data_IF_627937418773
#
_entry.id   IF_627937418773
#
_cell.length_a   1.000
_cell.length_b   1.000
_cell.length_c   1.000
_cell.angle_alpha   90.00
_cell.angle_beta   90.00
_cell.angle_gamma   90.00
#
_symmetry.space_group_name_H-M   'P 1'
#
loop_
_entity.id
_entity.type
_entity.pdbx_description
1 polymer ?
#
# COMPACT_ATOMS: atom_id res chain seq x y z
N UNK A 1 7.91 -8.11 11.12
CA UNK A 1 8.07 -7.62 9.71
C UNK A 1 9.15 -7.34 9.63
N UNK A 2 10.33 -7.66 8.77
CA UNK A 2 11.46 -6.52 8.35
C UNK A 2 11.41 -5.86 7.51
N UNK A 3 10.67 -5.64 6.74
CA UNK A 3 9.95 -4.25 6.14
C UNK A 3 8.78 -4.60 4.97
N UNK A 4 8.38 -3.27 4.99
CA UNK A 4 7.31 -2.73 4.32
C UNK A 4 8.04 -1.91 3.11
N UNK A 5 7.78 -2.20 1.93
CA UNK A 5 8.14 -1.15 0.57
C UNK A 5 7.13 -0.92 -0.74
N UNK A 6 6.76 0.21 -0.50
CA UNK A 6 5.67 0.62 -1.38
C UNK A 6 5.96 1.27 -2.31
N UNK A 7 5.33 0.74 -3.72
CA UNK A 7 5.42 1.95 -5.05
C UNK A 7 3.95 1.95 -5.44
N UNK A 8 3.65 3.20 -5.54
CA UNK A 8 1.97 3.72 -5.61
C UNK A 8 2.31 4.42 -6.89
N UNK A 9 1.84 4.56 -7.93
CA UNK A 9 1.64 5.19 -9.02
C UNK A 9 0.21 5.66 -9.33
N UNK A 10 0.18 7.11 -8.93
CA UNK A 10 -0.74 8.17 -9.10
C UNK A 10 -0.69 8.64 -10.73
N UNK A 11 -2.35 8.56 -10.64
CA UNK A 11 -2.33 9.16 -12.55
C UNK A 11 -4.02 9.83 -12.82
N UNK A 12 -4.22 10.34 -13.95
CA UNK A 12 -5.50 10.19 -13.92
C UNK A 12 -5.42 9.69 -14.98
N UNK A 13 -7.15 9.07 -15.48
CA UNK A 13 -7.43 7.90 -16.90
C UNK A 13 -8.03 9.47 -17.63
N UNK A 14 -8.72 8.84 -19.03
CA UNK A 14 -9.59 10.02 -19.80
C UNK A 14 -10.60 10.41 -19.55
N UNK A 15 -11.03 9.94 -18.23
CA UNK A 15 -12.40 10.79 -17.22
C UNK A 15 -12.27 11.99 -16.20
N UNK A 16 -10.70 11.74 -15.94
CA UNK A 16 -10.17 12.83 -15.16
C UNK A 16 -10.17 11.98 -13.78
N UNK A 17 -10.50 10.82 -13.70
CA UNK A 17 -10.81 10.44 -12.38
C UNK A 17 -9.48 9.57 -12.11
N UNK A 18 -9.19 9.93 -10.65
CA UNK A 18 -7.54 9.22 -10.22
C UNK A 18 -7.88 7.27 -10.36
N UNK A 19 -6.32 7.14 -10.47
CA UNK A 19 -6.19 5.75 -10.78
C UNK A 19 -5.01 5.91 -9.97
N UNK A 20 -5.23 4.77 -9.20
CA UNK A 20 -3.62 4.30 -8.43
C UNK A 20 -3.36 2.94 -8.66
N UNK A 21 -2.47 2.75 -8.65
CA UNK A 21 -1.61 0.92 -9.28
C UNK A 21 -0.38 1.22 -8.12
N UNK A 22 -0.67 0.22 -7.11
CA UNK A 22 0.16 -0.32 -5.97
C UNK A 22 0.62 -1.01 -6.22
N UNK A 23 2.63 -1.36 -5.56
CA UNK A 23 2.90 -2.81 -5.61
C UNK A 23 3.62 -2.52 -4.30
N UNK A 24 3.02 -3.32 -3.49
CA UNK A 24 3.61 -3.14 -1.65
C UNK A 24 4.40 -4.62 -2.14
N UNK A 25 5.67 -4.56 -1.26
CA UNK A 25 6.20 -5.54 -1.23
C UNK A 25 6.56 -5.97 0.65
N UNK A 26 5.99 -6.89 0.92
CA UNK A 26 6.31 -7.35 2.48
C UNK A 26 7.79 -8.41 2.70
N UNK A 27 8.67 -8.40 3.53
CA UNK A 27 9.51 -8.90 4.15
C UNK A 27 8.99 -9.49 5.38
N UNK A 28 8.54 -10.75 5.62
CA UNK A 28 8.49 -11.38 6.76
C UNK A 28 9.63 -12.14 6.84
N UNK A 29 9.33 -12.41 8.35
CA UNK A 29 10.72 -13.40 9.01
C UNK A 29 9.73 -14.23 10.28
N UNK A 30 9.54 -15.46 9.27
CA UNK A 30 8.42 -16.29 10.80
C UNK A 30 9.58 -17.36 11.29
N UNK A 31 8.93 -17.84 12.24
CA UNK A 31 9.59 -18.77 13.40
C UNK A 31 10.23 -20.12 12.96
N UNK A 32 10.87 -20.38 12.76
CA UNK A 32 11.35 -22.39 12.14
C UNK A 32 10.90 -23.22 12.88
N UNK A 33 9.42 -22.60 13.75
CA UNK A 33 8.48 -24.10 13.67
C UNK A 33 7.47 -24.10 13.03
N UNK A 34 6.32 -25.01 13.12
CA UNK A 34 5.34 -25.07 12.87
C UNK A 34 4.84 -24.18 13.50
N UNK A 35 3.89 -22.70 13.22
CA UNK A 35 3.40 -22.05 13.93
C UNK A 35 2.47 -21.26 12.82
N UNK A 36 2.87 -20.57 11.85
CA UNK A 36 2.03 -19.75 10.81
C UNK A 36 2.47 -20.29 9.15
N UNK A 37 0.59 -19.86 8.60
CA UNK A 37 0.63 -20.46 7.28
C UNK A 37 0.50 -19.49 6.41
N UNK A 38 1.60 -17.73 6.84
CA UNK A 38 1.28 -16.99 5.63
C UNK A 38 1.11 -15.94 6.66
N UNK A 39 0.65 -14.77 5.65
CA UNK A 39 0.34 -13.14 5.82
C UNK A 39 -1.45 -13.22 5.58
N UNK A 40 -2.17 -12.09 6.59
CA UNK A 40 -2.95 -11.35 6.04
C UNK A 40 -2.71 -9.81 5.92
N UNK A 41 -3.31 -9.68 4.65
CA UNK A 41 -3.38 -8.03 4.28
C UNK A 41 -4.66 -7.50 3.48
N UNK A 42 -5.22 -6.35 4.55
CA UNK A 42 -6.35 -6.08 4.52
C UNK A 42 -6.44 -4.44 3.83
N UNK A 43 -7.05 -4.66 2.69
CA UNK A 43 -6.70 -3.35 2.14
C UNK A 43 -8.33 -2.81 1.61
N UNK A 44 -8.23 -1.29 1.59
CA UNK A 44 -9.75 -0.88 1.68
C UNK A 44 -10.47 -0.35 0.11
N UNK A 45 -11.55 -0.70 0.49
CA UNK A 45 -12.26 -0.77 -0.67
C UNK A 45 -13.46 0.17 -0.60
N UNK A 46 -13.25 0.89 0.45
CA UNK A 46 -13.84 2.03 0.37
C UNK A 46 -12.69 3.29 0.98
N UNK A 47 -12.86 4.67 0.96
CA UNK A 47 -12.43 6.05 1.39
C UNK A 47 -13.45 6.85 1.46
N UNK A 48 -13.89 7.12 2.71
CA UNK A 48 -15.18 8.34 2.58
C UNK A 48 -16.11 7.87 2.06
N UNK A 49 -16.89 8.51 1.12
CA UNK A 49 -18.16 8.38 0.39
C UNK A 49 -17.48 7.30 -0.78
N UNK A 50 -16.17 7.64 -1.35
CA UNK A 50 -15.85 6.74 -2.35
C UNK A 50 -15.16 5.18 -2.27
N UNK A 51 -16.06 4.77 -3.62
CA UNK A 51 -16.14 3.02 -3.47
C UNK A 51 -14.46 2.89 -4.52
N UNK A 52 -13.54 2.68 -3.99
CA UNK A 52 -12.29 2.54 -4.56
C UNK A 52 -11.98 1.37 -5.64
N UNK A 53 -12.88 0.42 -6.03
CA UNK A 53 -13.20 -0.27 -7.21
C UNK A 53 -11.55 -1.25 -7.31
N UNK A 54 -11.62 -1.74 -5.59
CA UNK A 54 -10.01 -2.69 -5.97
C UNK A 54 -10.21 -3.63 -6.98
N UNK A 55 -9.03 -4.18 -7.79
CA UNK A 55 -9.02 -5.04 -8.47
C UNK A 55 -7.36 -5.60 -7.94
N UNK A 56 -7.63 -6.50 -7.24
CA UNK A 56 -6.02 -7.90 -6.87
C UNK A 56 -5.68 -7.93 -8.69
N UNK A 57 -3.95 -7.60 -8.78
CA UNK A 57 -4.06 -7.55 -10.00
C UNK A 57 -2.62 -9.59 -9.57
N UNK A 58 -1.92 -8.99 -8.81
CA UNK A 58 -1.17 -10.37 -8.98
C UNK A 58 -0.58 -10.81 -6.98
N UNK A 59 -0.30 -11.84 -6.22
CA UNK A 59 0.00 -12.05 -5.41
C UNK A 59 1.59 -12.64 -5.18
N UNK A 60 2.82 -12.45 -5.52
CA UNK A 60 3.78 -13.33 -6.04
C UNK A 60 4.58 -12.98 -4.87
N UNK A 61 5.26 -14.04 -4.67
CA UNK A 61 7.08 -14.35 -3.90
C UNK A 61 8.35 -13.50 -4.42
N UNK A 62 9.41 -13.88 -3.94
CA UNK A 62 10.70 -13.36 -4.64
C UNK A 62 11.06 -13.27 -5.90
N UNK A 63 10.86 -14.46 -6.34
CA UNK A 63 11.10 -15.24 -7.46
C UNK A 63 9.95 -14.50 -8.70
N UNK A 64 8.80 -13.94 -8.59
CA UNK A 64 7.79 -13.42 -9.03
C UNK A 64 6.93 -14.69 -9.60
N UNK A 65 7.13 -15.71 -8.73
CA UNK A 65 5.91 -17.21 -8.74
C UNK A 65 4.47 -16.74 -7.99
N UNK A 66 3.72 -16.64 -8.70
CA UNK A 66 2.76 -16.80 -7.86
C UNK A 66 2.30 -17.30 -6.18
N UNK A 67 1.75 -17.22 -5.48
CA UNK A 67 1.37 -17.37 -3.85
C UNK A 67 0.18 -17.70 -3.91
N UNK A 68 -0.76 -18.84 -3.47
CA UNK A 68 -1.74 -19.05 -3.07
C UNK A 68 -2.28 -17.91 -2.04
N UNK A 69 -3.53 -17.38 -2.53
CA UNK A 69 -4.30 -16.68 -1.35
C UNK A 69 -6.09 -16.95 -1.62
N UNK A 70 -6.39 -16.58 -0.36
CA UNK A 70 -8.29 -16.61 -0.53
C UNK A 70 -8.40 -15.08 -0.35
N UNK A 71 -10.23 -14.71 -0.51
CA UNK A 71 -9.93 -13.27 0.09
C UNK A 71 -11.47 -13.28 0.75
N UNK A 72 -11.87 -12.08 1.89
CA UNK A 72 -12.85 -11.95 2.20
C UNK A 72 -13.31 -10.39 2.45
N UNK A 73 -14.32 -10.22 2.59
CA UNK A 73 -14.89 -8.90 3.20
C UNK A 73 -14.20 -8.98 4.81
N UNK A 74 -14.11 -7.64 5.57
CA UNK A 74 -14.32 -7.07 6.81
C UNK A 74 -13.98 -5.42 6.85
N UNK A 75 -15.05 -5.29 7.61
CA UNK A 75 -14.68 -3.70 7.78
C UNK A 75 -14.44 -2.25 7.04
N UNK A 76 -14.96 -3.00 5.46
CA UNK A 76 -15.25 -1.87 4.51
C UNK A 76 -13.07 -2.33 3.99
N UNK A 77 -12.86 -3.36 4.15
CA UNK A 77 -11.32 -3.72 3.97
C UNK A 77 -11.43 -5.26 2.88
N UNK A 78 -11.42 -5.57 1.76
CA UNK A 78 -11.07 -6.76 1.20
C UNK A 78 -9.39 -7.18 1.66
N UNK A 79 -10.00 -8.36 2.55
CA UNK A 79 -8.34 -9.40 3.37
C UNK A 79 -8.34 -10.20 2.40
N UNK A 80 -7.17 -10.30 2.23
CA UNK A 80 -6.13 -10.81 1.33
C UNK A 80 -5.51 -12.15 2.12
N UNK A 81 -5.84 -13.27 2.46
CA UNK A 81 -5.49 -14.34 3.22
C UNK A 81 -4.44 -15.39 2.42
N UNK A 82 -2.77 -14.83 2.52
CA UNK A 82 -1.86 -15.35 1.43
C UNK A 82 -0.87 -16.27 2.24
N UNK A 83 -1.66 -17.49 1.25
CA UNK A 83 -0.65 -19.00 2.05
C UNK A 83 -1.74 -19.88 1.90
N UNK A 84 -1.21 -21.03 2.50
CA UNK A 84 -1.70 -22.45 2.60
C UNK A 84 -2.18 -22.95 3.80
N UNK A 85 -3.34 -23.64 3.76
CA UNK A 85 -4.26 -24.02 5.00
C UNK A 85 -3.34 -25.03 5.66
N UNK A 86 -2.77 -25.83 4.61
CA UNK A 86 -2.00 -27.07 4.68
C UNK A 86 -0.66 -26.67 5.00
N UNK A 87 0.01 -25.81 5.06
CA UNK A 87 1.35 -25.56 4.89
C UNK A 87 1.68 -24.56 5.80
N UNK A 88 2.64 -24.63 6.24
CA UNK A 88 3.75 -24.08 7.47
C UNK A 88 4.81 -23.35 6.38
N UNK A 89 4.94 -21.83 6.68
CA UNK A 89 6.05 -21.43 6.32
C UNK A 89 7.40 -20.47 7.50
N UNK A 90 8.15 -20.69 7.53
CA UNK A 90 9.32 -20.68 8.25
C UNK A 90 9.82 -19.78 7.39
N UNK A 91 11.15 -19.16 8.11
CA UNK A 91 12.46 -18.32 7.89
C UNK A 91 11.72 -17.34 7.49
N UNK A 92 12.29 -16.51 6.29
CA UNK A 92 12.30 -14.72 5.88
C UNK A 92 11.20 -15.89 4.60
N UNK A 93 10.29 -14.95 4.01
CA UNK A 93 9.52 -14.80 2.88
C UNK A 93 9.17 -13.75 2.37
N UNK A 94 9.01 -13.38 1.51
CA UNK A 94 8.31 -12.07 0.75
C UNK A 94 7.50 -12.19 0.21
N UNK A 95 6.37 -11.66 0.13
CA UNK A 95 5.07 -10.98 -0.66
C UNK A 95 5.14 -9.83 -0.92
N UNK A 96 4.75 -9.87 -2.59
CA UNK A 96 4.69 -8.98 -3.45
C UNK A 96 3.32 -8.97 -3.82
N UNK A 97 2.43 -7.94 -3.38
CA UNK A 97 1.09 -7.92 -3.73
C UNK A 97 0.96 -6.09 -4.68
N UNK A 98 0.22 -6.37 -5.87
CA UNK A 98 0.01 -5.83 -7.08
C UNK A 98 -1.52 -5.38 -7.06
N UNK A 99 -2.19 -4.13 -6.58
CA UNK A 99 -3.69 -4.15 -6.75
C UNK A 99 -3.88 -2.75 -7.66
N UNK A 100 -4.85 -2.56 -7.92
CA UNK A 100 -5.43 -1.35 -8.87
C UNK A 100 -6.61 -0.81 -8.13
N UNK A 101 -6.69 0.75 -7.77
CA UNK A 101 -7.92 1.24 -7.32
C UNK A 101 -8.09 2.51 -8.36
N UNK A 102 -9.94 3.09 -7.93
CA UNK A 102 -10.07 4.20 -8.56
C UNK A 102 -10.68 5.48 -7.56
N UNK A 103 -10.79 6.53 -8.23
CA UNK A 103 -11.23 7.46 -7.26
C UNK A 103 -10.58 7.52 -5.68
N UNK A 104 -9.27 8.03 -6.14
CA UNK A 104 -8.59 7.76 -4.83
C UNK A 104 -8.53 9.27 -3.93
N UNK A 105 -9.06 10.22 -4.97
CA UNK A 105 -8.74 11.54 -4.63
C UNK A 105 -9.76 12.31 -3.91
N UNK A 106 -9.77 12.63 -2.74
CA UNK A 106 -10.38 13.59 -2.08
C UNK A 106 -10.94 14.79 -2.59
N UNK A 107 -11.79 15.33 -3.43
CA UNK A 107 -12.32 16.85 -3.70
C UNK A 107 -12.66 17.48 -2.74
N UNK A 108 -12.25 19.15 -2.27
CA UNK A 108 -12.40 19.92 -0.77
C UNK A 108 -12.59 21.07 -2.00
N UNK A 109 -13.28 22.07 -1.44
CA UNK A 109 -13.95 23.83 -1.65
C UNK A 109 -12.53 23.99 -2.37
N UNK A 110 -11.12 24.04 -1.30
CA UNK A 110 -10.11 24.80 -1.43
C UNK A 110 -8.72 23.79 -2.07
N UNK A 111 -8.91 22.94 -1.76
CA UNK A 111 -7.80 21.78 -2.56
C UNK A 111 -8.36 20.52 -2.43
N UNK A 112 -7.65 19.52 -3.01
CA UNK A 112 -7.99 18.35 -3.57
C UNK A 112 -6.70 17.51 -2.77
N UNK A 113 -7.01 16.09 -2.33
CA UNK A 113 -6.54 15.67 -1.31
C UNK A 113 -6.17 14.21 -1.76
N UNK A 114 -4.49 13.66 -1.48
CA UNK A 114 -4.51 12.05 -1.72
C UNK A 114 -3.97 11.65 -0.25
N UNK A 115 -4.78 11.11 0.29
CA UNK A 115 -4.48 10.68 1.71
C UNK A 115 -4.39 9.07 1.73
N UNK A 116 -3.45 8.22 2.49
CA UNK A 116 -3.10 7.03 2.02
C UNK A 116 -2.42 6.31 3.34
N UNK A 117 -2.86 5.36 4.17
CA UNK A 117 -2.31 5.13 5.44
C UNK A 117 -1.60 3.61 4.35
N UNK A 118 -0.33 4.05 4.73
CA UNK A 118 1.06 3.23 4.00
C UNK A 118 0.73 1.61 4.18
N UNK A 119 0.82 1.21 5.42
CA UNK A 119 0.81 0.16 6.00
C UNK A 119 -0.59 -0.26 6.50
N UNK A 120 -1.59 0.65 6.35
CA UNK A 120 -2.29 0.05 7.68
C UNK A 120 -2.25 -0.27 8.47
N UNK A 121 -3.88 -0.04 9.36
CA UNK A 121 -4.26 -0.12 10.82
C UNK A 121 -4.31 -1.71 11.21
N UNK A 122 -4.58 -3.06 10.47
CA UNK A 122 -5.05 -3.88 10.90
C UNK A 122 -3.59 -4.84 11.68
N UNK A 123 -2.32 -4.32 11.32
CA UNK A 123 -1.34 -5.24 11.75
C UNK A 123 -1.13 -5.54 13.61
N UNK A 124 -0.79 -6.77 14.11
CA UNK A 124 -0.41 -6.68 15.23
C UNK A 124 0.88 -6.78 15.33
N UNK A 125 1.84 -6.79 14.17
CA UNK A 125 3.29 -7.06 14.37
C UNK A 125 3.65 -6.01 13.87
N UNK A 126 4.65 -5.25 14.41
CA UNK A 126 5.49 -4.21 14.08
C UNK A 126 6.45 -4.36 12.32
N UNK A 127 7.08 -3.38 12.08
CA UNK A 127 7.94 -3.51 11.17
C UNK A 127 9.03 -2.79 11.21
N UNK A 128 9.85 -3.47 11.15
CA UNK A 128 11.49 -2.94 11.59
C UNK A 128 11.81 -1.25 10.51
N UNK A 129 11.23 -1.87 8.92
CA UNK A 129 10.92 -0.24 8.36
C UNK A 129 10.01 -0.22 7.69
N UNK A 130 9.39 1.21 7.03
CA UNK A 130 8.24 0.84 6.01
C UNK A 130 9.07 2.26 5.27
N UNK A 131 8.95 2.35 3.78
CA UNK A 131 9.39 3.23 2.46
C UNK A 131 8.11 3.18 1.61
N UNK A 132 7.85 4.32 1.49
CA UNK A 132 6.70 4.59 0.24
C UNK A 132 7.66 5.53 -0.72
N UNK A 133 6.88 4.95 -2.01
CA UNK A 133 7.50 5.93 -3.29
C UNK A 133 6.17 6.11 -3.99
N UNK A 134 5.90 6.98 -3.98
CA UNK A 134 4.22 7.83 -4.42
C UNK A 134 5.21 8.51 -6.00
N UNK A 135 4.91 7.72 -7.03
CA UNK A 135 5.11 8.46 -8.57
C UNK A 135 3.87 8.95 -9.26
N UNK A 136 3.84 10.25 -9.37
CA UNK A 136 3.03 11.08 -9.88
C UNK A 136 3.42 10.84 -11.49
N UNK A 137 2.59 11.10 -11.99
CA UNK A 137 1.95 11.51 -13.57
C UNK A 137 2.46 13.25 -13.40
N UNK A 138 2.98 13.21 -14.73
CA UNK A 138 2.99 14.58 -15.08
C UNK A 138 1.88 16.00 -14.78
N UNK A 139 0.59 15.67 -14.82
CA UNK A 139 -0.05 16.23 -15.07
C UNK A 139 -0.69 16.56 -13.39
N UNK A 140 -0.16 15.40 -12.42
CA UNK A 140 -0.38 15.40 -11.04
C UNK A 140 0.47 16.41 -10.48
N UNK A 141 2.04 16.00 -11.25
CA UNK A 141 2.88 16.33 -10.24
C UNK A 141 2.95 18.17 -10.28
N UNK A 142 2.28 18.89 -11.47
CA UNK A 142 2.29 20.38 -11.57
C UNK A 142 1.47 20.59 -10.65
N UNK A 143 0.13 19.97 -9.93
CA UNK A 143 -1.06 20.64 -9.42
C UNK A 143 -0.75 20.48 -7.84
N UNK A 144 0.81 20.11 -7.01
CA UNK A 144 1.09 20.12 -6.27
C UNK A 144 1.23 21.49 -5.78
N UNK A 145 0.29 21.49 -4.84
CA UNK A 145 -0.28 23.03 -4.36
C UNK A 145 0.85 23.07 -2.62
N UNK A 146 1.36 22.19 -2.17
CA UNK A 146 1.85 21.80 -0.71
C UNK A 146 2.68 20.64 -0.33
N UNK A 147 3.31 20.74 0.49
CA UNK A 147 4.66 19.69 0.32
C UNK A 147 3.61 18.65 1.54
N UNK A 148 4.30 17.72 0.51
CA UNK A 148 3.74 16.43 1.42
C UNK A 148 3.96 16.21 3.01
N UNK A 149 3.04 15.57 3.74
CA UNK A 149 3.04 15.56 5.29
C UNK A 149 3.41 14.11 5.38
N UNK A 150 3.87 13.47 6.27
CA UNK A 150 3.86 12.11 6.86
C UNK A 150 3.91 11.76 8.18
N UNK A 151 2.86 11.08 8.78
CA UNK A 151 2.55 10.71 9.64
C UNK A 151 2.83 9.18 10.69
N UNK A 152 3.41 9.40 11.77
CA UNK A 152 3.80 8.23 12.35
C UNK A 152 3.54 8.11 13.66
N UNK A 153 3.20 6.46 14.07
CA UNK A 153 2.69 6.27 15.73
C UNK A 153 1.47 5.52 15.53
N UNK A 154 0.52 5.33 16.46
CA UNK A 154 -0.08 4.00 16.59
C UNK A 154 -1.69 5.06 16.18
N UNK A 155 -2.64 4.47 15.79
CA UNK A 155 -4.09 4.54 15.58
C UNK A 155 -3.99 6.55 16.77
N UNK A 156 -4.58 7.26 15.95
CA UNK A 156 -4.78 8.55 16.46
C UNK A 156 -3.60 9.12 17.50
N UNK A 157 -2.09 9.11 17.03
CA UNK A 157 -0.99 9.73 17.12
C UNK A 157 -0.62 10.47 15.70
N UNK A 158 -0.50 11.95 15.73
CA UNK A 158 0.15 12.47 14.69
C UNK A 158 1.79 12.83 14.69
N UNK A 159 2.98 11.81 15.37
CA UNK A 159 3.82 12.13 15.37
C UNK A 159 4.25 12.30 13.78
N UNK A 160 5.48 12.34 13.72
CA UNK A 160 6.43 12.84 12.23
C UNK A 160 7.62 12.54 12.13
N UNK A 161 7.99 11.30 13.23
CA UNK A 161 8.98 11.11 12.76
C UNK A 161 9.51 10.15 11.90
N UNK A 162 9.36 10.79 10.35
CA UNK A 162 9.48 10.39 9.24
C UNK A 162 10.05 11.10 8.31
N UNK A 163 10.51 10.93 7.12
CA UNK A 163 11.88 12.31 6.29
C UNK A 163 10.77 11.56 5.48
N UNK A 164 10.75 12.64 4.08
CA UNK A 164 10.26 12.98 3.17
C UNK A 164 10.78 13.91 1.82
N UNK A 165 11.34 13.37 1.04
CA UNK A 165 11.77 13.87 0.26
C UNK A 165 11.43 13.40 -1.51
N UNK A 166 11.66 14.54 -2.69
CA UNK A 166 10.97 14.58 -3.44
C UNK A 166 12.46 14.98 -4.87
N UNK A 167 12.32 13.70 -5.89
CA UNK A 167 12.88 13.88 -6.70
C UNK A 167 11.72 13.39 -8.49
N UNK A 168 13.02 14.01 -9.43
CA UNK A 168 12.69 12.93 -10.95
C UNK A 168 12.96 12.36 -11.13
N UNK A 169 12.24 11.11 -11.41
CA UNK A 169 12.44 10.32 -12.21
C UNK A 169 12.11 9.78 -13.53
N UNK A 170 13.01 10.15 -14.93
CA UNK A 170 12.29 10.46 -16.15
C UNK A 170 11.30 11.16 -16.06
N UNK A 171 10.03 11.38 -16.45
CA UNK A 171 9.29 12.29 -16.83
C UNK A 171 8.29 12.13 -15.45
N UNK A 172 8.27 11.46 -14.35
CA UNK A 172 7.62 11.41 -13.20
C UNK A 172 8.24 12.25 -11.90
N UNK A 173 7.23 12.62 -10.92
CA UNK A 173 7.97 13.40 -9.81
C UNK A 173 7.86 11.99 -8.43
N UNK A 174 8.87 12.04 -8.35
CA UNK A 174 8.45 10.41 -7.05
C UNK A 174 9.04 11.23 -5.82
N UNK A 175 7.78 11.25 -4.83
CA UNK A 175 8.21 11.30 -3.32
C UNK A 175 8.20 10.17 -2.39
N UNK A 176 9.28 9.96 -1.97
CA UNK A 176 9.93 9.04 -0.87
C UNK A 176 9.60 9.49 0.17
N UNK A 177 9.11 8.41 1.50
CA UNK A 177 8.62 8.99 2.66
C UNK A 177 9.42 7.45 3.27
#
# INVERSE_FOLDING_TARGET
FESLKADYYLSLDSENVSQLKVVEKFVAVFPEYDQNRGIERAIPTKYKKNNLDLKIESVQNEYAIDRNYTTYESNDNLVLRIGDADSYVRGRQVYTITYTMRDVITFYDQQDEWYWDVNGDQWRQPFGSVTARIHLAPDLAVSISKQPICFTGSYGQNATDCSVSSAKEGDQTVITI
#
